data_IF_778491058544
#
_entry.id   IF_778491058544
#
_cell.length_a   1.000
_cell.length_b   1.000
_cell.length_c   1.000
_cell.angle_alpha   90.00
_cell.angle_beta   90.00
_cell.angle_gamma   90.00
#
_symmetry.space_group_name_H-M   'P 1'
#
loop_
_entity.id
_entity.type
_entity.pdbx_description
1 polymer ?
#
# COMPACT_ATOMS: atom_id res chain seq x y z
N UNK A 1 1.62 19.55 -5.59
CA UNK A 1 1.02 19.26 -4.60
C UNK A 1 2.02 18.79 -3.35
N UNK A 2 1.03 18.95 -2.14
CA UNK A 2 1.98 19.31 -0.66
C UNK A 2 1.81 17.80 -0.21
N UNK A 3 3.07 17.20 0.55
CA UNK A 3 2.10 15.80 1.49
C UNK A 3 2.16 16.50 3.06
N UNK A 4 1.50 16.47 3.65
CA UNK A 4 0.88 16.86 5.01
C UNK A 4 1.87 16.54 6.08
N UNK A 5 2.33 17.44 6.76
CA UNK A 5 3.57 17.46 7.25
C UNK A 5 3.44 16.42 8.75
N UNK A 6 2.26 15.99 8.97
CA UNK A 6 1.48 14.98 9.54
C UNK A 6 1.68 13.30 9.37
N UNK A 7 1.88 13.55 7.89
CA UNK A 7 1.92 12.25 7.31
C UNK A 7 3.44 11.77 7.67
N UNK A 8 4.32 12.79 6.95
CA UNK A 8 6.27 12.84 7.31
C UNK A 8 6.39 12.92 8.73
N UNK A 9 5.67 13.36 9.69
CA UNK A 9 6.03 13.00 11.52
C UNK A 9 5.29 11.95 11.48
N UNK A 10 4.33 11.01 11.30
CA UNK A 10 4.07 9.70 11.73
C UNK A 10 4.87 8.84 10.84
N UNK A 11 5.54 8.97 9.95
CA UNK A 11 6.61 7.94 9.49
C UNK A 11 7.24 8.06 9.42
N UNK A 12 7.88 8.94 10.62
CA UNK A 12 9.46 9.15 11.04
C UNK A 12 9.44 8.67 11.93
N UNK A 13 8.09 9.40 12.97
CA UNK A 13 8.19 8.24 14.33
C UNK A 13 8.11 7.09 14.16
N UNK A 14 7.05 6.26 13.53
CA UNK A 14 7.34 5.41 13.41
C UNK A 14 8.46 4.55 12.84
N UNK A 15 9.60 4.82 12.10
CA UNK A 15 10.63 4.55 11.78
C UNK A 15 11.45 4.71 12.72
N UNK A 16 12.01 6.19 13.73
CA UNK A 16 12.63 6.36 14.91
C UNK A 16 12.26 5.13 15.81
N UNK A 17 10.95 4.72 16.10
CA UNK A 17 10.65 3.82 17.17
C UNK A 17 10.99 2.36 16.64
N UNK A 18 10.91 2.13 15.79
CA UNK A 18 11.36 0.62 15.35
C UNK A 18 12.90 0.34 15.66
N UNK A 19 14.49 1.71 15.57
CA UNK A 19 15.23 1.55 16.36
C UNK A 19 15.51 1.88 17.63
N UNK A 20 14.66 2.82 18.09
CA UNK A 20 14.46 3.14 19.81
C UNK A 20 13.11 3.94 20.03
N UNK A 21 12.61 3.36 20.80
CA UNK A 21 10.98 4.26 21.47
C UNK A 21 11.63 5.92 21.44
N UNK A 22 12.60 6.48 22.28
CA UNK A 22 13.41 7.40 22.83
C UNK A 22 13.48 8.13 21.49
N UNK A 23 13.68 7.92 20.51
CA UNK A 23 13.83 8.69 19.05
C UNK A 23 12.31 9.21 18.83
N UNK A 24 11.79 7.75 18.61
CA UNK A 24 9.93 7.99 18.23
C UNK A 24 9.53 9.18 19.14
N UNK A 25 9.72 9.11 20.18
CA UNK A 25 8.96 10.42 21.07
C UNK A 25 9.11 11.81 20.75
N UNK A 26 10.52 11.83 19.96
CA UNK A 26 10.88 13.18 19.41
C UNK A 26 9.67 13.63 18.37
N UNK A 27 8.83 13.03 17.99
CA UNK A 27 7.83 13.39 17.57
C UNK A 27 6.64 13.55 18.14
N UNK A 28 6.52 13.65 19.48
CA UNK A 28 5.62 13.70 20.32
C UNK A 28 4.37 12.67 20.14
N UNK A 29 3.28 12.62 21.20
CA UNK A 29 2.52 12.00 21.67
C UNK A 29 1.89 11.72 20.16
N UNK A 30 1.64 9.89 20.19
CA UNK A 30 0.01 9.44 18.66
C UNK A 30 -1.29 9.47 19.20
N UNK A 31 -1.98 10.13 18.21
CA UNK A 31 -3.69 10.13 18.88
C UNK A 31 -3.86 9.19 19.42
N UNK A 32 -3.15 7.70 19.47
CA UNK A 32 -4.11 7.11 20.62
C UNK A 32 -3.39 6.79 21.01
N UNK A 33 -2.07 7.60 21.83
CA UNK A 33 -1.79 7.44 23.26
C UNK A 33 -2.41 8.81 24.03
N UNK A 34 -2.89 9.72 23.29
CA UNK A 34 -3.54 11.16 23.08
C UNK A 34 -5.08 10.56 23.63
N UNK A 35 -5.79 9.87 22.90
CA UNK A 35 -6.96 8.80 23.63
C UNK A 35 -7.15 8.36 24.87
N UNK A 36 -5.80 7.76 24.81
CA UNK A 36 -5.78 6.94 26.25
C UNK A 36 -5.53 7.86 27.58
N UNK A 37 -4.80 9.01 27.21
CA UNK A 37 -4.34 10.13 28.19
C UNK A 37 -5.58 10.51 28.35
N UNK A 38 -6.50 11.14 27.61
CA UNK A 38 -7.92 12.07 27.77
C UNK A 38 -9.14 10.90 28.02
N UNK A 39 -8.74 9.70 27.60
CA UNK A 39 -10.36 8.31 28.16
C UNK A 39 -11.31 9.19 26.61
N UNK A 40 -11.51 7.82 26.20
CA UNK A 40 -12.19 7.61 25.32
C UNK A 40 -13.84 8.16 25.30
N UNK A 41 -14.18 9.02 26.85
CA UNK A 41 -15.42 9.72 27.04
C UNK A 41 -15.53 11.00 27.11
N UNK A 42 -14.11 11.69 26.92
CA UNK A 42 -14.69 13.39 26.86
C UNK A 42 -14.84 13.75 25.87
N UNK A 43 -14.17 13.08 24.51
CA UNK A 43 -14.90 14.07 23.60
C UNK A 43 -16.26 14.59 22.77
N UNK A 44 -17.24 13.89 23.79
CA UNK A 44 -18.89 13.76 23.08
C UNK A 44 -19.66 14.86 24.23
N UNK A 45 -18.88 15.35 25.63
CA UNK A 45 -20.00 16.05 26.78
C UNK A 45 -19.08 17.13 26.84
N UNK A 46 -19.91 18.47 26.45
CA UNK A 46 -19.33 19.98 26.92
C UNK A 46 -20.87 19.96 27.49
N UNK A 47 -21.11 19.53 29.05
CA UNK A 47 -22.22 20.08 30.44
C UNK A 47 -21.59 19.31 31.02
N UNK A 48 -21.26 19.95 32.18
CA UNK A 48 -21.46 19.96 33.74
C UNK A 48 -20.53 19.25 34.49
N UNK A 49 -19.13 19.62 35.46
CA UNK A 49 -18.99 19.25 36.78
C UNK A 49 -17.32 18.89 36.52
N UNK A 50 -16.65 19.68 37.32
CA UNK A 50 -15.45 19.33 38.13
C UNK A 50 -15.27 18.22 38.48
N UNK A 51 -14.33 17.30 38.83
CA UNK A 51 -13.34 16.59 39.52
C UNK A 51 -11.76 16.54 39.26
N UNK A 52 -10.75 17.04 39.89
CA UNK A 52 -9.63 18.08 40.02
C UNK A 52 -8.55 16.45 40.04
N UNK A 53 -8.04 15.60 38.38
CA UNK A 53 -7.69 14.99 37.91
C UNK A 53 -6.88 15.61 36.84
N UNK A 54 -5.57 16.69 36.83
CA UNK A 54 -5.16 17.08 35.45
C UNK A 54 -4.97 15.84 34.44
N UNK A 55 -5.83 16.15 33.34
CA UNK A 55 -5.41 15.40 32.14
C UNK A 55 -3.41 14.97 32.34
N UNK A 56 -2.96 13.92 32.19
CA UNK A 56 -1.31 13.98 31.65
C UNK A 56 -1.58 14.62 30.62
N UNK A 57 -0.31 15.82 30.41
CA UNK A 57 0.00 16.43 29.60
C UNK A 57 0.23 15.78 27.79
N UNK A 58 -0.01 16.23 27.04
CA UNK A 58 0.24 16.04 25.74
C UNK A 58 1.62 16.08 25.57
N UNK A 59 2.86 15.56 25.04
CA UNK A 59 3.89 15.80 24.98
C UNK A 59 4.10 16.68 23.48
N UNK A 60 4.52 17.78 23.57
CA UNK A 60 4.45 18.51 22.29
C UNK A 60 5.95 17.70 21.61
N UNK A 61 5.76 17.92 20.04
CA UNK A 61 6.82 17.21 19.42
C UNK A 61 8.38 18.24 19.45
N UNK A 62 9.15 17.83 19.45
CA UNK A 62 10.86 18.20 19.65
C UNK A 62 11.10 17.97 17.98
N UNK A 63 11.19 18.29 17.23
CA UNK A 63 11.27 18.18 15.87
C UNK A 63 9.78 18.22 15.06
N UNK A 64 10.02 19.46 14.95
CA UNK A 64 8.88 20.19 13.77
C UNK A 64 8.78 20.25 12.19
N UNK A 65 8.12 19.56 11.65
CA UNK A 65 7.74 18.99 10.09
C UNK A 65 7.18 20.44 9.54
N UNK A 66 8.34 21.37 9.13
CA UNK A 66 7.88 22.89 8.44
C UNK A 66 7.19 22.68 7.07
N UNK A 67 7.48 21.61 6.22
CA UNK A 67 6.56 21.26 5.46
C UNK A 67 7.29 20.23 4.52
N UNK A 68 6.72 20.45 3.38
CA UNK A 68 7.43 19.27 2.03
C UNK A 68 7.74 20.55 0.40
N UNK A 69 8.53 20.45 0.02
CA UNK A 69 8.71 21.42 -1.42
C UNK A 69 9.05 20.35 -2.71
N UNK A 70 8.17 20.50 -3.64
CA UNK A 70 8.41 19.60 -4.98
C UNK A 70 9.70 20.37 -5.40
N UNK A 71 10.37 19.56 -5.71
CA UNK A 71 11.75 19.79 -6.35
C UNK A 71 11.30 20.11 -8.46
N UNK A 72 11.07 18.74 -8.62
CA UNK A 72 9.95 18.40 -10.44
C UNK A 72 8.44 18.08 -10.01
N UNK A 73 7.90 18.88 -11.14
CA UNK A 73 6.14 18.65 -11.39
C UNK A 73 6.59 17.25 -12.19
N UNK A 74 6.62 16.20 -11.55
CA UNK A 74 6.21 15.10 -12.13
C UNK A 74 4.79 15.40 -12.86
N UNK A 75 4.67 14.67 -13.99
CA UNK A 75 2.81 15.15 -14.17
C UNK A 75 1.87 13.96 -13.14
N UNK A 76 1.06 14.20 -13.06
CA UNK A 76 0.01 14.36 -12.35
C UNK A 76 -0.69 13.50 -13.43
N UNK A 77 -0.73 12.33 -12.93
CA UNK A 77 -2.07 11.16 -13.63
C UNK A 77 -2.64 10.92 -12.95
N UNK A 78 -4.06 10.64 -13.47
CA UNK A 78 -5.41 10.50 -12.09
C UNK A 78 -5.79 8.83 -12.78
N UNK A 79 -6.50 8.07 -11.96
CA UNK A 79 -6.57 6.90 -12.73
C UNK A 79 -8.22 6.64 -11.76
N UNK A 80 -8.88 6.18 -12.21
CA UNK A 80 -10.37 5.52 -11.86
C UNK A 80 -10.59 3.94 -11.79
N UNK A 81 -10.88 3.94 -10.18
CA UNK A 81 -11.03 3.20 -9.83
C UNK A 81 -12.68 2.69 -9.57
N UNK A 82 -12.41 1.35 -9.69
CA UNK A 82 -14.44 0.86 -9.28
C UNK A 82 -13.68 -0.43 -8.50
N UNK A 83 -14.72 -0.75 -7.28
CA UNK A 83 -14.71 -2.08 -6.63
C UNK A 83 -15.42 -2.97 -6.50
N UNK A 84 -15.16 -3.91 -7.15
CA UNK A 84 -15.98 -5.24 -6.99
C UNK A 84 -17.40 -5.36 -6.42
N UNK A 85 -18.76 -5.73 -6.43
CA UNK A 85 -19.30 -6.62 -5.36
C UNK A 85 -19.25 -7.60 -5.62
N UNK A 86 -18.68 -8.55 -4.17
CA UNK A 86 -18.46 -9.65 -4.08
C UNK A 86 -19.60 -10.99 -4.26
N UNK A 87 -20.32 -10.04 -4.28
CA UNK A 87 -22.12 -11.62 -4.33
C UNK A 87 -22.32 -11.60 -6.02
N UNK A 88 -22.20 -10.62 -6.65
CA UNK A 88 -22.13 -10.53 -8.05
C UNK A 88 -21.09 -10.51 -8.63
N UNK A 89 -20.18 -10.78 -8.42
CA UNK A 89 -19.21 -10.66 -9.48
C UNK A 89 -18.88 -9.59 -10.57
N UNK A 90 -19.43 -8.43 -10.46
CA UNK A 90 -19.60 -7.30 -11.20
C UNK A 90 -18.86 -6.12 -10.62
N UNK A 91 -19.42 -4.66 -11.07
CA UNK A 91 -18.72 -3.81 -10.42
C UNK A 91 -19.48 -2.86 -9.53
N UNK A 92 -19.55 -2.71 -8.20
CA UNK A 92 -20.47 -2.16 -7.11
C UNK A 92 -20.59 -0.18 -7.92
N UNK A 93 -22.27 -0.43 -8.02
CA UNK A 93 -22.68 0.82 -8.38
C UNK A 93 -22.29 1.92 -7.23
N UNK A 94 -22.01 2.92 -8.01
CA UNK A 94 -21.70 4.84 -7.31
C UNK A 94 -20.25 4.78 -6.38
N UNK A 95 -19.12 3.49 -7.13
CA UNK A 95 -18.03 3.54 -6.12
C UNK A 95 -16.68 4.14 -7.30
N UNK A 96 -17.15 4.85 -8.29
CA UNK A 96 -15.64 5.00 -8.66
C UNK A 96 -14.54 6.77 -7.99
N UNK A 97 -13.56 6.49 -7.49
CA UNK A 97 -12.84 7.01 -6.43
C UNK A 97 -11.58 7.47 -7.79
N UNK A 98 -11.70 8.68 -8.24
CA UNK A 98 -10.42 9.42 -8.84
C UNK A 98 -9.49 9.51 -7.98
N UNK A 99 -8.62 8.84 -7.92
CA UNK A 99 -7.31 9.12 -7.15
C UNK A 99 -5.87 9.95 -7.74
N UNK A 100 -5.59 11.05 -7.83
CA UNK A 100 -4.05 11.94 -8.15
C UNK A 100 -2.99 11.04 -7.30
N UNK A 101 -2.27 10.41 -8.62
CA UNK A 101 -0.83 9.93 -8.21
C UNK A 101 0.57 10.79 -8.63
N UNK A 102 1.78 10.87 -8.34
CA UNK A 102 2.94 11.69 -8.51
C UNK A 102 3.29 10.58 -9.25
N UNK A 103 4.27 10.75 -10.28
CA UNK A 103 4.97 9.73 -10.71
C UNK A 103 6.13 9.35 -10.20
N UNK A 104 6.73 8.13 -10.66
CA UNK A 104 7.78 7.30 -9.90
C UNK A 104 9.22 8.06 -9.81
N UNK A 105 9.94 8.52 -9.43
CA UNK A 105 11.00 9.47 -9.89
C UNK A 105 10.54 11.21 -9.37
N UNK A 106 9.42 11.08 -9.21
CA UNK A 106 9.17 12.88 -8.56
C UNK A 106 10.15 13.28 -6.47
N UNK A 107 11.22 13.90 -7.29
CA UNK A 107 11.92 14.54 -5.88
C UNK A 107 10.94 15.71 -5.41
N UNK A 108 11.18 15.47 -3.65
CA UNK A 108 10.32 16.57 -2.81
C UNK A 108 11.45 16.93 -1.44
N UNK A 109 11.75 18.05 -0.94
CA UNK A 109 12.44 18.23 -0.07
C UNK A 109 11.40 17.81 1.49
N UNK A 110 11.72 17.45 2.70
CA UNK A 110 11.02 17.65 3.78
C UNK A 110 12.11 18.67 4.20
N UNK A 111 11.18 19.72 5.03
CA UNK A 111 12.37 20.59 6.21
C UNK A 111 11.57 20.24 7.80
N UNK A 112 13.05 19.59 8.06
CA UNK A 112 12.66 19.75 9.74
C UNK A 112 13.23 20.82 10.57
N UNK A 113 13.05 20.93 11.83
CA UNK A 113 13.65 22.24 12.45
C UNK A 113 13.53 21.28 14.08
N UNK A 114 14.74 21.54 14.42
CA UNK A 114 14.84 21.05 16.03
C UNK A 114 15.18 22.17 16.93
N UNK A 115 14.85 22.80 17.61
CA UNK A 115 14.94 23.42 18.76
C UNK A 115 16.07 23.13 19.41
N UNK A 116 16.90 23.43 19.83
CA UNK A 116 18.61 23.22 21.03
C UNK A 116 18.43 21.76 21.27
N UNK A 117 18.58 20.63 20.05
CA UNK A 117 19.05 19.37 19.64
C UNK A 117 20.07 18.92 20.99
N UNK A 118 20.11 17.89 21.59
CA UNK A 118 21.16 17.29 22.10
C UNK A 118 21.72 16.68 20.96
N UNK A 119 23.53 17.20 20.75
CA UNK A 119 24.12 16.76 20.40
C UNK A 119 24.05 15.19 19.86
N UNK A 120 24.18 14.22 21.21
CA UNK A 120 24.00 12.98 20.85
C UNK A 120 22.92 12.14 20.29
N UNK A 121 21.34 13.14 20.62
CA UNK A 121 20.21 12.60 19.96
C UNK A 121 20.27 12.96 18.98
N UNK A 122 20.93 14.46 18.51
CA UNK A 122 21.02 14.41 16.93
C UNK A 122 21.65 13.66 16.35
N UNK A 123 22.88 13.22 16.56
CA UNK A 123 23.70 12.01 15.84
C UNK A 123 22.80 10.76 15.57
N UNK A 124 22.78 10.30 16.51
CA UNK A 124 21.46 8.87 16.68
C UNK A 124 20.15 9.17 15.48
N UNK A 125 19.75 10.44 15.64
CA UNK A 125 18.36 10.90 14.62
C UNK A 125 19.01 10.87 13.13
N UNK A 126 20.47 11.28 13.13
CA UNK A 126 20.68 11.25 11.27
C UNK A 126 21.06 10.05 10.51
N UNK A 127 21.47 9.03 12.03
CA UNK A 127 21.93 7.75 10.99
C UNK A 127 20.63 6.61 11.17
N UNK A 128 20.10 7.85 12.08
CA UNK A 128 18.27 6.27 11.26
C UNK A 128 17.99 7.37 11.07
N UNK A 129 18.16 8.64 10.46
CA UNK A 129 17.11 9.02 8.93
C UNK A 129 17.87 8.38 7.92
N UNK A 130 19.00 8.20 7.68
CA UNK A 130 20.11 7.73 6.42
C UNK A 130 19.26 6.69 5.99
N UNK A 131 18.65 5.26 6.92
CA UNK A 131 17.79 4.36 6.98
C UNK A 131 16.55 4.36 6.49
N UNK A 132 16.13 5.74 6.04
CA UNK A 132 14.72 5.65 6.06
C UNK A 132 14.38 5.46 4.61
N UNK A 133 13.48 4.76 4.19
CA UNK A 133 12.57 4.35 2.64
C UNK A 133 11.30 4.10 3.51
N UNK A 134 10.63 5.47 3.52
CA UNK A 134 9.04 5.19 4.03
C UNK A 134 8.17 4.80 2.71
N UNK A 135 6.58 4.20 2.94
CA UNK A 135 6.00 4.55 2.21
C UNK A 135 4.72 5.58 2.81
N UNK A 136 4.45 6.65 1.45
CA UNK A 136 4.14 7.69 1.99
C UNK A 136 2.41 7.86 1.56
N UNK A 137 1.30 7.89 1.72
CA UNK A 137 0.57 8.54 1.47
C UNK A 137 -0.95 7.42 1.63
N UNK A 138 -1.87 7.24 0.77
CA UNK A 138 -3.63 6.34 0.75
C UNK A 138 -2.99 5.30 0.25
N UNK A 139 -1.96 5.22 -0.89
CA UNK A 139 -1.85 3.89 -1.41
C UNK A 139 -1.16 2.42 -1.22
N UNK A 140 -0.92 2.73 0.42
CA UNK A 140 0.78 2.27 0.57
C UNK A 140 0.22 0.20 0.09
N UNK A 141 -0.84 0.23 0.66
CA UNK A 141 -0.99 -1.51 1.12
C UNK A 141 -1.07 -2.08 -0.77
N UNK A 142 -1.23 -0.90 -1.93
CA UNK A 142 -1.57 -1.19 -3.28
C UNK A 142 0.04 -1.01 -3.71
N UNK A 143 1.39 -1.30 -3.34
CA UNK A 143 2.41 -0.72 -3.67
C UNK A 143 2.84 0.91 -4.10
N UNK A 144 1.78 1.40 -3.88
CA UNK A 144 2.58 3.25 -4.34
C UNK A 144 2.78 3.76 -2.81
N UNK A 145 3.88 4.66 -3.44
CA UNK A 145 4.50 5.87 -2.47
C UNK A 145 5.78 5.39 -2.09
N UNK A 146 6.32 4.49 -2.40
CA UNK A 146 7.71 4.33 -2.37
C UNK A 146 8.57 5.39 -1.90
N UNK A 147 9.11 5.76 -1.56
CA UNK A 147 10.36 6.90 -1.43
C UNK A 147 11.32 6.12 -0.64
N UNK A 148 12.76 6.49 -1.36
CA UNK A 148 13.84 6.65 -0.73
C UNK A 148 14.55 7.97 0.10
N UNK A 149 15.46 8.10 0.43
CA UNK A 149 16.17 9.55 1.09
C UNK A 149 17.62 9.31 -0.20
N UNK A 150 16.94 10.28 -0.98
CA UNK A 150 18.50 10.71 -1.61
C UNK A 150 19.49 11.52 -2.04
N UNK A 151 18.76 12.23 -0.69
CA UNK A 151 20.04 13.45 0.28
C UNK A 151 19.06 14.00 0.89
N UNK A 152 20.31 14.70 2.15
CA UNK A 152 20.04 15.30 3.35
C UNK A 152 21.13 16.38 3.25
N UNK A 153 20.89 17.59 4.40
CA UNK A 153 21.44 18.35 4.65
C UNK A 153 21.02 19.20 6.09
N UNK A 154 22.04 19.60 6.89
CA UNK A 154 21.76 20.52 8.13
C UNK A 154 22.37 21.68 7.84
N UNK A 155 21.71 22.70 8.67
CA UNK A 155 22.40 23.89 9.19
C UNK A 155 22.13 24.17 10.83
N UNK A 156 23.01 24.68 11.20
CA UNK A 156 22.81 25.09 12.46
C UNK A 156 22.58 26.46 12.72
N UNK A 157 21.58 27.01 13.51
CA UNK A 157 21.50 28.56 13.35
C UNK A 157 22.33 28.65 14.93
N UNK A 158 22.84 29.67 15.18
CA UNK A 158 23.33 30.54 16.86
C UNK A 158 22.56 31.49 16.49
N UNK A 159 21.02 31.50 17.84
CA UNK A 159 20.05 32.82 17.81
C UNK A 159 20.68 33.86 18.42
N UNK A 160 21.66 33.70 19.53
CA UNK A 160 22.27 34.18 20.46
C UNK A 160 23.72 34.93 20.08
N UNK A 161 23.91 34.73 18.77
CA UNK A 161 24.81 35.50 17.98
C UNK A 161 24.28 37.07 16.91
N UNK A 162 24.16 37.94 16.82
CA UNK A 162 23.75 38.56 15.65
C UNK A 162 23.77 37.84 14.00
N UNK A 163 24.95 37.47 14.35
CA UNK A 163 25.16 36.93 12.71
C UNK A 163 24.41 35.74 12.77
N UNK A 164 24.49 34.88 13.43
CA UNK A 164 23.28 33.50 13.41
C UNK A 164 21.82 33.81 13.32
N UNK A 165 20.93 34.90 14.14
CA UNK A 165 20.06 35.27 13.93
C UNK A 165 19.66 36.28 12.34
N UNK A 166 20.83 36.88 11.90
CA UNK A 166 20.57 37.56 10.45
C UNK A 166 20.77 35.95 9.35
N UNK A 167 21.58 34.82 9.71
CA UNK A 167 21.54 33.70 8.50
C UNK A 167 20.24 33.28 9.09
N UNK A 168 19.32 33.00 10.40
CA UNK A 168 18.36 32.66 10.60
C UNK A 168 16.91 33.54 9.32
N UNK A 169 16.95 34.89 9.18
CA UNK A 169 16.37 35.88 8.84
C UNK A 169 16.27 35.70 7.09
N UNK A 170 17.46 35.31 7.14
CA UNK A 170 17.63 34.98 5.02
C UNK A 170 17.44 33.61 4.97
N UNK A 171 16.42 33.36 4.77
CA UNK A 171 15.99 32.36 4.21
C UNK A 171 16.73 31.48 2.64
N UNK A 172 17.76 32.31 2.63
CA UNK A 172 18.66 31.53 1.67
C UNK A 172 19.61 30.79 1.59
N UNK A 173 19.43 30.30 3.14
CA UNK A 173 20.96 29.34 3.74
C UNK A 173 19.87 28.07 3.59
N UNK A 174 19.08 27.60 3.05
CA UNK A 174 18.19 26.19 3.24
C UNK A 174 19.64 25.09 3.05
N UNK A 175 19.81 24.16 3.66
CA UNK A 175 21.15 23.11 3.27
C UNK A 175 20.98 22.23 2.00
N UNK A 176 21.35 22.47 1.27
CA UNK A 176 21.18 22.20 -0.34
C UNK A 176 21.74 20.53 0.45
N UNK A 177 21.28 19.16 0.25
CA UNK A 177 20.69 17.75 0.19
C UNK A 177 22.33 17.52 -0.18
N UNK A 178 23.23 17.05 0.46
CA UNK A 178 24.13 16.37 -0.44
C UNK A 178 23.33 14.65 -0.45
N UNK A 179 23.65 14.43 -1.93
CA UNK A 179 23.39 13.03 -2.40
C UNK A 179 24.01 12.50 -1.34
N UNK A 180 22.99 11.20 -1.12
CA UNK A 180 23.52 10.01 -0.07
C UNK A 180 23.49 9.03 -0.67
N UNK A 181 24.57 8.02 -1.13
CA UNK A 181 24.29 6.97 -1.55
C UNK A 181 23.31 5.80 -1.44
N UNK A 182 21.99 5.17 -2.51
CA UNK A 182 21.03 4.89 -2.26
C UNK A 182 21.71 3.56 -1.50
N UNK A 183 21.39 3.31 0.04
CA UNK A 183 21.56 2.22 0.26
C UNK A 183 20.16 1.39 0.37
N UNK A 184 19.99 0.50 -0.79
CA UNK A 184 18.69 -0.79 -0.97
C UNK A 184 19.50 -1.54 0.17
N UNK A 185 18.37 -1.65 1.20
CA UNK A 185 18.08 -2.89 2.02
C UNK A 185 17.40 -3.78 1.22
N UNK A 186 18.01 -5.28 1.75
CA UNK A 186 17.21 -6.57 0.65
C UNK A 186 15.76 -6.27 0.99
N UNK A 187 15.18 -6.49 0.00
CA UNK A 187 13.21 -6.33 0.18
C UNK A 187 13.08 -7.79 0.93
N UNK A 188 12.68 -7.99 1.89
CA UNK A 188 11.70 -9.28 2.38
C UNK A 188 10.21 -9.53 1.87
N UNK A 189 10.03 -10.39 0.75
CA UNK A 189 8.86 -10.78 0.48
C UNK A 189 8.33 -11.85 1.10
N UNK A 190 6.95 -11.42 1.36
CA UNK A 190 5.92 -12.60 1.61
C UNK A 190 5.65 -13.46 0.77
N UNK A 191 5.71 -12.91 -0.80
CA UNK A 191 5.64 -13.91 -1.73
C UNK A 191 6.46 -13.03 -3.16
N UNK A 192 7.06 -13.67 -3.92
CA UNK A 192 8.19 -12.97 -5.10
C UNK A 192 8.12 -14.48 -5.89
N UNK A 193 6.77 -14.25 -7.05
CA UNK A 193 6.51 -14.91 -7.92
C UNK A 193 6.74 -14.67 -9.49
N UNK A 194 7.08 -15.02 -10.25
CA UNK A 194 6.60 -14.70 -11.72
C UNK A 194 6.04 -15.41 -12.35
N UNK A 195 4.68 -14.77 -13.27
CA UNK A 195 3.69 -15.40 -13.82
C UNK A 195 3.57 -14.79 -15.18
N UNK A 196 3.66 -15.98 -16.12
CA UNK A 196 3.25 -15.97 -17.43
C UNK A 196 1.68 -15.73 -17.73
N UNK A 197 1.31 -15.00 -18.53
CA UNK A 197 -0.06 -14.84 -18.96
C UNK A 197 -0.38 -16.27 -19.69
N UNK A 198 -1.77 -16.99 -19.63
CA UNK A 198 -1.93 -18.08 -20.44
C UNK A 198 -3.02 -17.67 -21.29
N UNK A 199 -3.84 -17.22 -20.83
CA UNK A 199 -5.10 -16.50 -21.29
C UNK A 199 -4.93 -14.59 -21.19
N UNK A 200 -5.40 -14.21 -22.17
CA UNK A 200 -4.93 -12.49 -22.22
C UNK A 200 -5.42 -12.06 -21.14
N UNK A 201 -4.70 -10.67 -20.74
CA UNK A 201 -5.43 -10.20 -19.19
C UNK A 201 -5.68 -8.46 -19.81
N UNK A 202 -6.63 -8.47 -19.06
CA UNK A 202 -7.76 -6.85 -19.46
C UNK A 202 -7.78 -6.58 -17.87
N UNK A 203 -6.93 -5.12 -17.78
CA UNK A 203 -6.93 -5.02 -16.33
C UNK A 203 -7.22 -3.41 -16.72
N UNK A 204 -8.26 -2.30 -16.81
CA UNK A 204 -8.40 -1.25 -17.40
C UNK A 204 -9.97 -1.05 -17.36
N UNK A 205 -10.38 0.56 -17.30
CA UNK A 205 -11.61 0.61 -17.30
C UNK A 205 -11.67 2.13 -18.07
N UNK A 206 -10.68 2.90 -18.73
CA UNK A 206 -10.98 3.51 -19.75
C UNK A 206 -10.76 3.50 -21.02
N UNK A 207 -12.58 4.09 -21.26
CA UNK A 207 -12.91 3.87 -22.56
C UNK A 207 -11.78 5.36 -23.54
N UNK A 208 -11.48 4.85 -24.41
CA UNK A 208 -10.79 5.77 -25.26
C UNK A 208 -11.34 5.59 -27.22
N UNK A 209 -11.25 6.22 -27.68
CA UNK A 209 -11.68 6.57 -28.78
C UNK A 209 -10.33 5.68 -29.92
N UNK A 210 -9.84 4.97 -30.19
CA UNK A 210 -7.81 4.39 -30.26
C UNK A 210 -8.63 4.45 -32.01
N UNK A 211 -9.43 3.71 -32.45
CA UNK A 211 -9.67 3.28 -33.60
C UNK A 211 -10.69 4.10 -34.63
N UNK A 212 -11.07 5.44 -34.59
CA UNK A 212 -11.73 6.56 -34.58
C UNK A 212 -13.07 6.54 -34.27
N UNK A 213 -14.20 7.65 -34.66
CA UNK A 213 -15.50 8.01 -34.05
C UNK A 213 -16.70 7.31 -33.44
N UNK A 214 -16.06 5.80 -33.66
CA UNK A 214 -17.51 4.84 -33.89
C UNK A 214 -16.82 3.80 -32.46
N UNK A 215 -15.34 3.67 -32.23
CA UNK A 215 -15.00 2.55 -31.72
C UNK A 215 -14.96 2.55 -30.30
N UNK A 216 -15.66 2.76 -29.22
CA UNK A 216 -15.25 2.81 -27.98
C UNK A 216 -14.18 1.53 -27.63
N UNK A 217 -12.72 1.72 -27.71
CA UNK A 217 -11.96 0.72 -26.83
C UNK A 217 -11.85 1.30 -25.30
N UNK A 218 -12.00 0.12 -24.69
CA UNK A 218 -11.64 -0.26 -23.10
C UNK A 218 -10.45 -0.28 -23.42
N UNK A 219 -9.52 0.30 -23.14
CA UNK A 219 -8.01 0.44 -23.08
C UNK A 219 -7.35 -0.26 -21.77
N UNK A 220 -6.62 -1.63 -21.77
CA UNK A 220 -5.66 -1.65 -20.88
C UNK A 220 -4.71 -0.72 -20.03
N UNK A 221 -4.50 -1.09 -18.69
CA UNK A 221 -4.11 0.09 -17.88
C UNK A 221 -2.20 0.16 -18.15
N UNK A 222 -1.69 0.97 -18.07
CA UNK A 222 -0.27 1.30 -18.04
C UNK A 222 0.19 2.68 -17.23
N UNK A 223 1.21 2.85 -16.77
CA UNK A 223 2.12 3.75 -16.48
C UNK A 223 3.32 4.07 -17.49
N UNK A 224 2.87 5.11 -18.36
CA UNK A 224 3.75 6.12 -19.14
C UNK A 224 3.41 5.11 -20.29
N UNK A 225 4.33 4.39 -21.12
CA UNK A 225 4.12 3.44 -22.61
C UNK A 225 3.76 1.75 -21.73
N UNK A 226 4.33 1.74 -20.50
CA UNK A 226 4.63 0.09 -19.66
C UNK A 226 3.26 -0.41 -19.93
N UNK A 227 2.46 -1.46 -20.05
CA UNK A 227 1.28 -2.32 -19.43
C UNK A 227 1.52 -2.61 -18.15
N UNK A 228 0.76 -2.65 -17.40
CA UNK A 228 0.64 -2.63 -15.64
C UNK A 228 -0.29 -3.17 -15.35
N UNK A 229 -0.04 -4.64 -14.39
CA UNK A 229 -1.05 -5.18 -13.53
C UNK A 229 -1.09 -4.47 -12.86
N UNK A 230 -2.53 -3.81 -12.30
CA UNK A 230 -2.40 -2.67 -10.78
C UNK A 230 -2.06 -3.84 -9.49
N UNK A 231 -1.16 -3.42 -8.56
CA UNK A 231 -1.09 -3.92 -6.82
C UNK A 231 -2.47 -4.35 -6.85
N UNK A 232 -3.27 -3.30 -6.92
CA UNK A 232 -4.81 -3.36 -6.60
C UNK A 232 -5.60 -4.58 -7.21
N UNK A 233 -5.53 -4.61 -8.44
CA UNK A 233 -5.82 -5.77 -9.27
C UNK A 233 -5.34 -7.30 -8.34
N UNK A 234 -4.05 -7.34 -8.37
CA UNK A 234 -3.57 -8.20 -7.62
C UNK A 234 -3.95 -8.49 -6.36
N UNK A 235 -4.16 -7.61 -5.38
CA UNK A 235 -4.46 -7.51 -3.64
C UNK A 235 -5.82 -8.16 -4.09
N UNK A 236 -6.56 -7.35 -4.35
CA UNK A 236 -8.25 -7.68 -4.90
C UNK A 236 -8.41 -9.41 -5.21
N UNK A 237 -7.71 -10.46 -6.01
CA UNK A 237 -7.39 -11.17 -6.42
C UNK A 237 -6.95 -12.42 -5.30
N UNK A 238 -5.57 -11.72 -4.74
CA UNK A 238 -4.91 -12.62 -3.47
C UNK A 238 -6.09 -12.80 -2.41
N UNK A 239 -6.77 -11.72 -1.68
CA UNK A 239 -7.94 -11.22 -1.04
C UNK A 239 -9.03 -12.58 -1.07
N UNK A 240 -9.28 -12.33 -2.75
CA UNK A 240 -11.17 -13.19 -2.92
C UNK A 240 -10.51 -14.25 -2.69
N UNK A 241 -9.60 -15.21 -2.91
CA UNK A 241 -9.24 -16.36 -3.13
C UNK A 241 -8.72 -16.97 -1.47
N UNK A 242 -8.09 -16.42 -1.23
CA UNK A 242 -7.80 -16.41 0.29
C UNK A 242 -8.82 -16.39 1.24
N UNK A 243 -9.91 -15.45 1.04
CA UNK A 243 -11.12 -15.73 2.07
C UNK A 243 -12.12 -16.70 1.22
N UNK A 244 -11.51 -17.46 0.52
CA UNK A 244 -12.22 -18.66 -0.32
C UNK A 244 -11.77 -19.54 0.59
N UNK A 245 -10.08 -19.62 0.26
CA UNK A 245 -9.65 -20.92 0.88
C UNK A 245 -10.00 -21.05 2.48
N UNK A 246 -10.29 -19.85 2.79
CA UNK A 246 -10.02 -19.75 4.41
C UNK A 246 -11.71 -20.71 4.90
N UNK A 247 -12.82 -20.24 3.96
CA UNK A 247 -13.97 -20.82 3.96
C UNK A 247 -14.45 -22.18 4.28
N UNK A 248 -13.71 -22.54 2.65
CA UNK A 248 -13.17 -24.02 2.61
C UNK A 248 -12.48 -24.91 3.58
N UNK A 249 -11.91 -24.23 4.22
CA UNK A 249 -11.00 -24.96 5.88
C UNK A 249 -12.08 -24.71 7.08
N UNK A 250 -12.88 -24.33 6.84
CA UNK A 250 -13.91 -23.77 8.23
C UNK A 250 -13.05 -22.88 9.07
N UNK A 251 -11.80 -21.89 8.47
CA UNK A 251 -11.66 -20.86 9.25
C UNK A 251 -12.54 -19.34 9.15
N UNK A 252 -12.50 -18.80 10.00
CA UNK A 252 -13.01 -17.27 9.94
C UNK A 252 -13.35 -16.75 8.92
N UNK A 253 -13.89 -16.21 7.69
CA UNK A 253 -13.33 -15.44 6.94
C UNK A 253 -15.02 -14.65 6.46
N UNK A 254 -15.04 -13.44 7.31
CA UNK A 254 -16.12 -12.46 7.24
C UNK A 254 -16.74 -12.21 5.48
N UNK A 255 -18.08 -11.85 5.19
CA UNK A 255 -17.92 -11.57 4.29
C UNK A 255 -18.11 -9.88 3.87
N UNK A 256 -18.10 -8.78 4.68
CA UNK A 256 -18.41 -7.82 4.00
C UNK A 256 -16.67 -7.16 4.44
N UNK A 257 -15.68 -7.36 5.04
CA UNK A 257 -14.11 -7.07 4.83
C UNK A 257 -14.15 -5.95 6.36
N UNK A 258 -14.95 -6.46 7.44
CA UNK A 258 -15.12 -5.08 8.66
C UNK A 258 -15.20 -5.81 9.98
N UNK A 259 -14.48 -7.12 9.72
CA UNK A 259 -14.67 -7.90 11.56
C UNK A 259 -13.48 -7.45 11.89
N UNK A 260 -12.52 -7.17 11.31
CA UNK A 260 -11.20 -7.23 11.85
C UNK A 260 -10.63 -8.26 12.66
N UNK A 261 -10.87 -9.73 12.60
CA UNK A 261 -10.70 -10.82 13.26
C UNK A 261 -9.96 -11.49 12.57
N UNK A 262 -10.80 -11.82 11.37
CA UNK A 262 -10.14 -13.06 9.87
C UNK A 262 -9.23 -12.51 9.89
N UNK A 263 -8.33 -14.13 9.25
CA UNK A 263 -7.22 -13.79 8.57
C UNK A 263 -6.94 -13.25 7.50
N UNK A 264 -7.82 -13.14 6.97
CA UNK A 264 -8.01 -11.79 5.70
C UNK A 264 -8.07 -10.79 5.68
N UNK A 265 -8.85 -10.26 6.78
CA UNK A 265 -9.01 -8.77 7.47
C UNK A 265 -7.88 -8.43 8.07
N UNK A 266 -7.16 -9.22 8.62
CA UNK A 266 -5.66 -8.96 9.56
C UNK A 266 -4.48 -8.43 8.43
N UNK A 267 -4.44 -9.45 7.33
CA UNK A 267 -3.55 -9.96 6.22
C UNK A 267 -3.53 -8.66 5.67
N UNK A 268 -5.15 -8.66 4.50
CA UNK A 268 -5.56 -7.36 3.52
C UNK A 268 -5.79 -5.81 4.30
N UNK A 269 -5.94 -5.79 5.29
CA UNK A 269 -6.98 -4.67 6.33
C UNK A 269 -8.34 -5.00 6.03
N UNK A 270 -9.02 -3.79 6.80
CA UNK A 270 -10.54 -4.07 7.32
C UNK A 270 -10.66 -2.48 7.43
N UNK A 271 -11.96 -2.33 6.85
CA UNK A 271 -12.28 -1.04 7.26
C UNK A 271 -14.17 -1.30 7.58
N UNK A 272 -14.41 -1.14 9.21
CA UNK A 272 -15.74 -1.09 9.47
C UNK A 272 -16.26 0.72 10.02
N UNK A 273 -17.53 0.48 10.40
CA UNK A 273 -18.09 1.88 10.94
C UNK A 273 -17.30 2.26 12.12
N UNK A 274 -16.40 1.79 12.93
CA UNK A 274 -16.19 2.27 14.34
C UNK A 274 -14.96 2.46 14.20
N UNK A 275 -14.16 1.11 13.59
CA UNK A 275 -12.77 0.80 13.39
C UNK A 275 -12.29 0.30 11.86
N UNK A 276 -11.16 1.14 11.85
CA UNK A 276 -10.27 0.55 10.69
C UNK A 276 -8.89 0.31 10.65
N UNK A 277 -8.34 -0.74 10.19
CA UNK A 277 -6.97 -1.54 10.41
C UNK A 277 -6.51 -1.10 9.27
N UNK A 278 -5.38 -0.98 8.97
CA UNK A 278 -4.12 -1.05 7.32
C UNK A 278 -3.98 -2.59 7.61
N UNK A 279 -4.02 -3.22 6.70
CA UNK A 279 -3.32 -4.95 6.25
C UNK A 279 -1.93 -4.74 6.51
N UNK A 280 -1.10 -6.35 6.71
CA UNK A 280 -0.20 -6.19 7.31
C UNK A 280 0.52 -6.56 5.88
N UNK A 281 0.14 -6.75 4.93
CA UNK A 281 0.94 -6.43 3.14
C UNK A 281 0.36 -5.66 2.67
N UNK A 282 1.47 -5.44 1.60
CA UNK A 282 1.62 -4.30 0.36
C UNK A 282 1.84 -5.16 -0.84
N UNK A 283 1.05 -4.94 -2.23
CA UNK A 283 1.27 -6.13 -3.04
C UNK A 283 1.33 -4.73 -3.88
N UNK A 284 2.75 -4.97 -4.72
CA UNK A 284 2.92 -4.11 -5.25
C UNK A 284 2.49 -4.07 -7.03
N UNK A 285 2.67 -2.67 -7.47
CA UNK A 285 1.99 -2.97 -9.27
C UNK A 285 3.06 -4.03 -10.09
N UNK A 286 2.72 -4.45 -11.10
CA UNK A 286 3.54 -5.37 -11.80
C UNK A 286 3.43 -5.17 -13.01
N UNK A 287 4.60 -4.49 -14.18
CA UNK A 287 4.96 -4.34 -15.34
C UNK A 287 4.92 -5.43 -16.01
N UNK A 288 4.38 -5.45 -16.86
CA UNK A 288 4.33 -6.72 -17.66
C UNK A 288 5.40 -6.62 -18.77
N UNK A 289 6.05 -7.51 -18.46
CA UNK A 289 7.36 -7.97 -19.55
C UNK A 289 7.34 -8.83 -20.96
N UNK A 290 7.59 -8.16 -21.62
CA UNK A 290 7.41 -9.29 -23.17
C UNK A 290 5.89 -8.72 -23.76
N UNK A 291 5.29 -7.89 -23.10
CA UNK A 291 3.91 -7.85 -23.56
C UNK A 291 3.34 -7.58 -25.14
N UNK A 292 2.40 -8.34 -25.10
CA UNK A 292 1.98 -8.42 -26.76
C UNK A 292 0.48 -8.04 -26.84
N UNK A 293 -0.14 -7.03 -27.09
CA UNK A 293 -1.21 -5.87 -27.09
C UNK A 293 -1.60 -6.91 -28.17
N UNK A 294 -3.26 -6.85 -28.18
CA UNK A 294 -4.23 -7.71 -29.05
C UNK A 294 -5.42 -6.63 -28.78
N UNK A 295 -6.43 -6.69 -29.46
CA UNK A 295 -7.43 -5.89 -29.95
C UNK A 295 -8.80 -6.87 -30.14
N UNK A 296 -9.28 -7.23 -28.73
CA UNK A 296 -10.58 -8.44 -28.91
C UNK A 296 -11.85 -7.44 -28.95
N UNK A 297 -12.50 -7.40 -30.49
CA UNK A 297 -13.41 -6.80 -30.61
C UNK A 297 -15.16 -7.72 -29.76
N UNK A 298 -15.44 -7.42 -29.51
CA UNK A 298 -17.07 -7.97 -28.87
C UNK A 298 -18.71 -7.38 -29.44
N UNK A 299 -19.24 -8.20 -29.37
CA UNK A 299 -20.45 -7.98 -29.78
C UNK A 299 -21.53 -8.27 -29.04
N UNK A 300 -22.44 -7.34 -28.61
CA UNK A 300 -23.08 -7.23 -27.29
C UNK A 300 -24.37 -7.65 -28.43
N UNK A 301 -25.06 -9.24 -28.34
CA UNK A 301 -25.84 -9.61 -28.83
C UNK A 301 -27.37 -9.31 -27.61
N UNK A 302 -28.18 -8.68 -28.60
CA UNK A 302 -29.66 -8.95 -27.88
C UNK A 302 -30.24 -10.38 -27.40
N UNK A 303 -30.47 -10.85 -27.03
CA UNK A 303 -31.20 -12.24 -26.03
C UNK A 303 -32.56 -11.69 -26.28
N UNK A 304 -33.00 -10.74 -26.94
CA UNK A 304 -34.74 -11.29 -27.14
C UNK A 304 -34.89 -11.43 -28.89
N UNK A 305 -33.61 -10.30 -29.70
CA UNK A 305 -34.01 -10.76 -31.36
C UNK A 305 -33.27 -11.45 -32.07
N UNK A 306 -31.97 -12.14 -30.87
CA UNK A 306 -30.87 -12.75 -31.06
C UNK A 306 -30.16 -12.27 -32.40
N UNK A 307 -30.26 -10.85 -32.85
CA UNK A 307 -29.38 -10.30 -33.53
C UNK A 307 -28.32 -9.63 -32.89
N UNK A 308 -27.19 -8.99 -33.48
CA UNK A 308 -26.67 -8.00 -32.99
C UNK A 308 -26.72 -6.54 -32.51
N UNK A 309 -27.16 -6.19 -31.11
CA UNK A 309 -27.79 -4.65 -30.93
C UNK A 309 -26.85 -3.67 -32.15
N UNK A 310 -27.84 -3.15 -32.56
CA UNK A 310 -27.39 -2.22 -33.59
C UNK A 310 -26.32 -0.96 -32.86
N UNK A 311 -25.30 -1.04 -32.79
CA UNK A 311 -24.57 0.26 -32.63
C UNK A 311 -23.83 0.39 -30.97
N UNK A 312 -22.78 -0.65 -30.87
CA UNK A 312 -21.59 -0.45 -30.56
C UNK A 312 -20.36 -1.54 -30.80
N UNK A 313 -19.73 -2.07 -31.27
CA UNK A 313 -18.81 -2.69 -31.27
C UNK A 313 -18.35 -2.42 -30.67
N UNK A 314 -17.86 -3.13 -29.01
CA UNK A 314 -17.01 -2.26 -27.91
C UNK A 314 -15.83 -3.62 -28.47
N UNK A 315 -14.68 -3.10 -28.16
CA UNK A 315 -13.43 -3.71 -28.07
C UNK A 315 -12.60 -3.52 -27.16
N UNK A 316 -11.70 -4.44 -27.03
CA UNK A 316 -11.42 -4.76 -25.39
C UNK A 316 -9.49 -4.47 -26.29
N UNK A 317 -8.67 -3.63 -25.61
CA UNK A 317 -7.27 -3.84 -25.73
C UNK A 317 -7.07 -4.77 -24.70
N UNK A 318 -6.42 -5.90 -24.62
CA UNK A 318 -5.90 -6.90 -23.97
C UNK A 318 -4.21 -6.96 -23.96
N UNK A 319 -3.42 -7.99 -23.08
CA UNK A 319 -2.05 -8.17 -23.03
C UNK A 319 -2.35 -9.61 -23.56
N UNK A 320 -2.18 -10.42 -24.83
CA UNK A 320 -2.33 -11.68 -25.01
C UNK A 320 -1.26 -12.28 -24.38
N UNK A 321 0.14 -12.16 -24.22
CA UNK A 321 1.01 -13.02 -24.03
C UNK A 321 2.28 -12.18 -23.23
N UNK A 322 2.79 -12.63 -22.29
CA UNK A 322 4.20 -11.53 -21.17
C UNK A 322 4.08 -12.47 -20.10
N UNK A 323 4.73 -11.92 -19.10
CA UNK A 323 4.77 -12.19 -18.05
C UNK A 323 4.84 -11.06 -16.97
N UNK A 324 4.76 -11.53 -15.61
CA UNK A 324 4.90 -10.20 -14.25
C UNK A 324 5.03 -10.68 -13.56
N UNK A 325 6.56 -10.04 -12.60
CA UNK A 325 6.20 -10.13 -11.31
C UNK A 325 5.34 -10.22 -10.20
N UNK A 326 4.26 -11.13 -9.38
CA UNK A 326 3.78 -10.74 -8.49
C UNK A 326 4.64 -10.38 -6.81
N UNK A 327 5.06 -9.06 -6.19
CA UNK A 327 5.53 -9.23 -4.96
C UNK A 327 4.41 -8.99 -4.40
N UNK A 328 4.64 -9.56 -2.71
CA UNK A 328 4.16 -8.88 -2.32
C UNK A 328 4.80 -8.28 -0.99
N UNK A 329 4.74 -7.53 -0.28
CA UNK A 329 5.23 -7.35 1.13
C UNK A 329 5.01 -7.67 2.18
N UNK A 330 5.79 -7.31 3.32
CA UNK A 330 5.33 -7.01 4.81
C UNK A 330 5.72 -5.70 5.08
N UNK A 331 4.65 -4.88 5.70
CA UNK A 331 4.70 -4.13 6.09
C UNK A 331 5.10 -3.27 7.49
N UNK A 332 5.70 -4.45 8.59
CA UNK A 332 5.49 -4.50 9.78
C UNK A 332 7.03 -5.50 9.91
N UNK A 333 7.21 -5.14 11.02
CA UNK A 333 8.74 -7.02 11.54
C UNK A 333 7.91 -7.83 11.78
N UNK A 334 6.82 -8.20 10.71
CA UNK A 334 6.13 -9.70 11.45
C UNK A 334 7.04 -10.60 10.94
N UNK A 335 7.44 -11.81 12.23
CA UNK A 335 7.95 -12.68 12.22
C UNK A 335 7.61 -13.93 13.20
N UNK A 336 8.11 -15.27 12.75
CA UNK A 336 7.30 -16.52 13.86
C UNK A 336 5.99 -16.78 13.35
N UNK A 337 5.41 -17.86 13.88
CA UNK A 337 4.35 -18.75 13.60
C UNK A 337 3.03 -18.19 12.41
N UNK A 338 2.99 -16.67 13.25
CA UNK A 338 1.51 -16.37 12.30
C UNK A 338 1.84 -15.94 11.14
N UNK A 339 3.35 -15.25 10.23
CA UNK A 339 3.85 -14.94 9.49
C UNK A 339 3.93 -15.86 8.68
N UNK A 340 4.51 -17.02 9.51
CA UNK A 340 4.58 -18.71 8.20
C UNK A 340 3.39 -18.95 7.93
N UNK A 341 2.10 -18.59 8.63
CA UNK A 341 0.51 -18.77 8.38
C UNK A 341 0.36 -18.37 7.60
N UNK A 342 0.38 -17.14 7.52
CA UNK A 342 0.04 -15.70 6.06
C UNK A 342 0.96 -16.22 5.25
N UNK A 343 2.00 -16.79 5.01
CA UNK A 343 2.77 -16.87 3.88
C UNK A 343 2.39 -18.29 3.07
N UNK A 344 1.75 -19.41 3.91
CA UNK A 344 1.62 -20.55 3.68
C UNK A 344 0.09 -20.18 2.63
N UNK A 345 -1.10 -19.19 3.51
CA UNK A 345 -2.30 -18.93 2.75
C UNK A 345 -1.99 -18.48 1.64
N UNK A 346 -0.44 -17.66 1.42
CA UNK A 346 -0.25 -16.89 0.34
C UNK A 346 -0.12 -17.73 -1.04
N UNK A 347 0.87 -18.66 -0.59
CA UNK A 347 1.59 -20.05 -1.44
C UNK A 347 0.35 -20.47 -1.92
N UNK A 348 -0.79 -20.75 -1.01
CA UNK A 348 -1.85 -21.85 -1.70
C UNK A 348 -2.23 -21.17 -2.79
N UNK A 349 -2.95 -19.61 -2.67
CA UNK A 349 -3.48 -19.07 -3.43
C UNK A 349 -2.71 -18.64 -4.65
N UNK A 350 -1.38 -18.33 -4.70
CA UNK A 350 -0.63 -19.08 -5.99
C UNK A 350 -0.80 -19.95 -6.31
N UNK A 351 -0.87 -21.65 -5.52
CA UNK A 351 -1.26 -22.72 -6.18
C UNK A 351 -2.55 -22.35 -6.92
N UNK A 352 -3.73 -21.86 -6.39
CA UNK A 352 -4.79 -21.95 -7.13
C UNK A 352 -4.63 -20.88 -8.48
N UNK A 353 -3.90 -20.03 -8.75
CA UNK A 353 -3.45 -19.56 -9.40
C UNK A 353 -3.04 -20.11 -11.10
N UNK A 354 -1.87 -21.21 -10.47
CA UNK A 354 -0.91 -22.13 -11.12
C UNK A 354 -1.95 -22.92 -12.03
N UNK A 355 -2.99 -23.49 -10.88
CA UNK A 355 -3.99 -24.49 -11.85
C UNK A 355 -5.01 -23.63 -11.95
N UNK A 356 -5.34 -22.23 -12.53
CA UNK A 356 -5.77 -21.87 -13.46
C UNK A 356 -7.60 -21.69 -12.66
N UNK A 357 -7.50 -22.04 -11.28
CA UNK A 357 -8.86 -21.75 -10.65
C UNK A 357 -9.67 -20.49 -10.74
N UNK A 358 -8.30 -19.49 -10.79
CA UNK A 358 -9.14 -18.44 -10.46
C UNK A 358 -8.38 -17.14 -11.63
N UNK A 359 -8.84 -16.36 -12.30
CA UNK A 359 -7.90 -15.28 -13.27
C UNK A 359 -7.68 -13.98 -13.26
N UNK A 360 -7.19 -12.91 -13.26
CA UNK A 360 -6.94 -12.31 -12.94
C UNK A 360 -7.31 -10.61 -14.21
N UNK A 361 -8.23 -9.68 -13.43
CA UNK A 361 -8.83 -8.65 -14.54
C UNK A 361 -10.15 -9.10 -14.49
N UNK A 362 -10.21 -8.72 -15.47
CA UNK A 362 -11.82 -8.46 -15.94
C UNK A 362 -11.98 -9.72 -16.88
N UNK A 363 -13.56 -9.84 -17.06
CA UNK A 363 -13.72 -11.22 -17.74
C UNK A 363 -13.26 -12.64 -17.95
N UNK A 364 -13.17 -12.67 -16.29
CA UNK A 364 -12.82 -13.92 -16.15
C UNK A 364 -13.24 -15.29 -16.35
N UNK A 365 -14.05 -15.48 -16.29
CA UNK A 365 -15.58 -16.18 -16.81
C UNK A 365 -15.78 -16.28 -18.26
N UNK A 366 -14.80 -15.58 -19.15
CA UNK A 366 -15.01 -15.53 -20.53
C UNK A 366 -13.41 -16.17 -21.16
N UNK A 367 -12.94 -16.89 -20.21
CA UNK A 367 -11.83 -17.07 -20.29
C UNK A 367 -10.42 -16.38 -20.98
N UNK A 368 -10.62 -15.15 -19.79
CA UNK A 368 -9.53 -14.43 -19.84
C UNK A 368 -8.89 -14.89 -17.93
N UNK A 369 -7.21 -14.18 -18.39
CA UNK A 369 -6.61 -13.55 -17.07
C UNK A 369 -6.17 -14.77 -16.21
N UNK A 370 -6.27 -16.21 -16.89
CA UNK A 370 -5.37 -17.14 -16.20
C UNK A 370 -3.88 -17.31 -16.66
N UNK A 371 -3.10 -17.72 -15.44
CA UNK A 371 -1.65 -17.21 -15.59
C UNK A 371 -1.16 -18.53 -15.17
N UNK A 372 0.33 -18.79 -15.11
CA UNK A 372 1.08 -19.82 -15.14
C UNK A 372 2.06 -19.52 -14.27
N UNK A 373 2.91 -20.17 -13.28
CA UNK A 373 3.94 -20.02 -12.01
C UNK A 373 5.12 -20.13 -13.32
N UNK A 374 6.14 -18.98 -13.68
CA UNK A 374 7.53 -19.07 -14.18
C UNK A 374 8.40 -19.52 -13.49
N UNK A 375 8.43 -18.79 -12.36
CA UNK A 375 9.14 -19.12 -11.16
C UNK A 375 9.04 -18.81 -9.92
N UNK A 376 9.54 -19.52 -8.54
CA UNK A 376 8.50 -18.64 -7.41
C UNK A 376 10.11 -18.93 -6.66
N UNK A 377 10.46 -17.71 -6.38
CA UNK A 377 11.85 -16.95 -5.03
C UNK A 377 11.13 -17.30 -4.06
N UNK A 378 10.00 -16.95 -3.44
CA UNK A 378 9.68 -16.96 -1.82
C UNK A 378 9.46 -19.03 -1.69
N UNK A 379 9.57 -18.92 -0.49
CA UNK A 379 9.34 -20.36 0.29
C UNK A 379 7.99 -21.10 -0.44
N UNK A 380 7.91 -22.49 -0.72
CA UNK A 380 6.70 -22.97 -1.21
C UNK A 380 6.77 -24.26 0.11
N UNK A 381 5.08 -24.50 0.02
CA UNK A 381 4.84 -25.05 0.76
C UNK A 381 3.86 -26.53 0.19
N UNK A 382 3.63 -27.48 0.93
CA UNK A 382 2.71 -28.59 0.03
C UNK A 382 1.44 -28.05 0.86
N UNK A 383 0.48 -27.68 -0.48
CA UNK A 383 -1.10 -27.52 0.39
C UNK A 383 -1.55 -28.55 0.84
N UNK A 384 -1.04 -29.53 0.93
CA UNK A 384 -2.15 -30.76 1.81
C UNK A 384 -2.03 -30.52 3.46
N UNK A 385 -0.62 -29.71 3.98
CA UNK A 385 -0.92 -29.95 5.34
C UNK A 385 -1.27 -28.21 5.91
N UNK A 386 -1.42 -27.46 5.01
CA UNK A 386 -2.50 -26.00 4.78
C UNK A 386 -3.24 -25.95 6.29
N UNK A 387 -4.28 -27.04 5.93
CA UNK A 387 -5.36 -27.14 6.76
C UNK A 387 -5.21 -26.96 8.22
N UNK A 388 -4.20 -28.04 8.65
CA UNK A 388 -3.49 -28.19 9.80
C UNK A 388 -2.98 -26.89 10.38
N UNK A 389 -1.86 -26.32 9.71
CA UNK A 389 -1.09 -25.29 10.07
C UNK A 389 -2.29 -24.30 10.52
N UNK A 390 -3.23 -24.00 9.31
CA UNK A 390 -4.03 -22.56 9.46
C UNK A 390 -4.83 -22.61 10.73
N UNK A 391 -4.88 -23.61 11.19
CA UNK A 391 -6.04 -24.21 12.52
C UNK A 391 -5.37 -24.26 13.28
N UNK A 392 -4.13 -24.10 13.84
CA UNK A 392 -2.98 -24.57 14.85
C UNK A 392 -3.04 -23.05 15.68
N UNK A 393 -3.84 -22.86 17.04
CA UNK A 393 -4.37 -21.90 17.22
C UNK A 393 -2.81 -21.45 17.79
N UNK A 394 -2.25 -19.98 17.17
CA UNK A 394 -0.81 -19.88 17.77
C UNK A 394 -1.19 -19.18 19.07
N UNK A 395 -1.08 -20.30 20.32
CA UNK A 395 -1.10 -19.70 21.42
C UNK A 395 -0.08 -18.77 21.56
N UNK A 396 -0.43 -17.81 22.12
CA UNK A 396 0.50 -16.51 22.47
C UNK A 396 1.28 -17.07 23.57
N UNK A 397 2.39 -17.71 23.39
CA UNK A 397 3.05 -17.71 24.79
C UNK A 397 3.89 -16.47 24.77
N UNK A 398 4.15 -15.60 25.26
CA UNK A 398 5.00 -15.32 26.28
C UNK A 398 5.42 -16.11 26.79
N UNK A 399 7.20 -16.15 27.30
CA UNK A 399 8.04 -17.24 27.33
C UNK A 399 8.50 -17.83 26.76
N UNK A 400 9.86 -17.80 25.90
CA UNK A 400 10.90 -18.66 26.28
C UNK A 400 12.01 -17.89 25.23
N UNK A 401 12.79 -17.01 25.75
CA UNK A 401 13.76 -16.55 24.93
C UNK A 401 15.05 -16.63 25.80
N UNK A 402 14.98 -17.38 26.37
CA UNK A 402 16.46 -17.82 27.57
C UNK A 402 16.92 -19.25 27.08
N UNK A 403 17.72 -19.38 25.79
CA UNK A 403 18.58 -20.66 25.64
C UNK A 403 19.50 -20.57 25.01
#
# INVERSE_FOLDING_TARGET
MSLPGTTIAGSLRAHCAAFDAGLGDLFGDTPEQLADKHGKAEAMRRSQKRNDEKPERAMPSAIQVLGTLLHRRGETFSHTRNSSDRKRGAARTHHFHRVEMLETGTEFDVVLRWDNADEELLERFLDVLKQWHPTLGRGVTRGAGRCSLVGWGRVDYDLDSPDGLMAWLNTERRPNPAETPETRSAETYALDVDLSIVDAIHCGTELNSVNGPKHNTLTAFRHGEEFVVPGSTLKGVLRSRAEYICRVLGLLACKDQQCGECRPCLLFGFAGEENARRGRIAVDDAVIEDAQPDFRPHVAIDRFTGGARDQALYEHEVVAAGWFPMRVRWLGTETGAEAAQDARLLHAVVADLDARYVGIGARTTAGFGTVAVRECRSATFEVSELAGVLRDPVIASTEDVNA
#
